data_IF_203486683953
#
_entry.id   IF_203486683953
#
_cell.length_a   1.000
_cell.length_b   1.000
_cell.length_c   1.000
_cell.angle_alpha   90.00
_cell.angle_beta   90.00
_cell.angle_gamma   90.00
#
_symmetry.space_group_name_H-M   'P 1'
#
loop_
_entity.id
_entity.type
_entity.pdbx_description
1 polymer ?
#
# COMPACT_ATOMS: atom_id res chain seq x y z
N UNK A 1 -22.82 18.39 -37.52
CA UNK A 1 -21.48 18.15 -36.46
C UNK A 1 -21.78 18.56 -35.11
N UNK A 2 -23.07 18.92 -35.03
CA UNK A 2 -22.90 19.89 -33.82
C UNK A 2 -23.78 19.00 -32.58
N UNK A 3 -24.25 17.99 -32.77
CA UNK A 3 -25.42 16.88 -31.78
C UNK A 3 -24.83 15.93 -31.77
N UNK A 4 -23.44 15.63 -31.48
CA UNK A 4 -22.61 14.79 -30.37
C UNK A 4 -21.97 15.36 -29.12
N UNK A 5 -21.60 16.93 -28.94
CA UNK A 5 -20.77 17.03 -27.86
C UNK A 5 -21.84 17.68 -26.69
N UNK A 6 -23.16 17.50 -26.75
CA UNK A 6 -24.31 17.79 -26.50
C UNK A 6 -24.17 16.81 -25.83
N UNK A 7 -24.40 15.66 -26.31
CA UNK A 7 -24.53 14.34 -25.45
C UNK A 7 -23.51 13.98 -24.31
N UNK A 8 -22.34 14.46 -24.28
CA UNK A 8 -21.46 14.33 -23.18
C UNK A 8 -21.61 14.78 -21.99
N UNK A 9 -21.93 16.55 -22.37
CA UNK A 9 -22.26 17.13 -21.48
C UNK A 9 -23.11 17.05 -20.35
N UNK A 10 -24.23 16.48 -21.45
CA UNK A 10 -25.35 15.50 -20.21
C UNK A 10 -25.00 14.56 -19.46
N UNK A 11 -24.74 13.65 -20.08
CA UNK A 11 -23.67 12.65 -19.40
C UNK A 11 -22.97 13.02 -17.75
N UNK A 12 -22.32 13.91 -17.90
CA UNK A 12 -21.65 14.69 -16.90
C UNK A 12 -22.72 15.23 -15.85
N UNK A 13 -23.61 15.66 -16.04
CA UNK A 13 -24.89 16.07 -15.21
C UNK A 13 -25.59 14.91 -15.30
N UNK A 14 -25.24 14.30 -15.17
CA UNK A 14 -25.52 12.43 -14.76
C UNK A 14 -24.69 12.34 -13.53
N UNK A 15 -23.41 12.64 -13.83
CA UNK A 15 -22.57 12.35 -12.36
C UNK A 15 -22.72 13.04 -11.38
N UNK A 16 -23.46 14.36 -11.35
CA UNK A 16 -23.43 15.30 -10.15
C UNK A 16 -24.28 14.82 -9.35
N UNK A 17 -25.41 13.92 -10.17
CA UNK A 17 -26.60 12.95 -9.13
C UNK A 17 -25.85 11.21 -9.08
N UNK A 18 -24.76 11.18 -9.26
CA UNK A 18 -24.75 9.76 -9.11
C UNK A 18 -24.45 9.76 -7.34
N UNK A 19 -25.22 9.00 -6.73
CA UNK A 19 -25.08 8.66 -5.19
C UNK A 19 -23.51 7.83 -5.34
N UNK A 20 -22.56 8.41 -4.80
CA UNK A 20 -21.07 8.04 -4.74
C UNK A 20 -21.20 6.16 -3.72
N UNK A 21 -22.39 6.18 -3.51
CA UNK A 21 -22.79 4.45 -2.54
C UNK A 21 -23.31 3.90 -3.62
N UNK A 22 -23.22 4.13 -4.96
CA UNK A 22 -24.14 3.08 -5.50
C UNK A 22 -23.03 2.41 -6.74
N UNK A 23 -22.98 1.28 -7.42
CA UNK A 23 -22.62 0.58 -7.96
C UNK A 23 -22.99 1.06 -9.76
N UNK A 24 -21.88 1.51 -10.69
CA UNK A 24 -22.71 1.77 -12.18
C UNK A 24 -22.10 0.56 -12.48
N UNK A 25 -23.12 0.46 -13.89
CA UNK A 25 -22.54 -0.46 -15.08
C UNK A 25 -21.86 0.89 -16.49
N UNK A 26 -20.47 0.60 -17.21
CA UNK A 26 -19.87 1.26 -17.65
C UNK A 26 -19.89 0.39 -19.12
N UNK A 27 -20.56 0.67 -20.54
CA UNK A 27 -19.64 0.15 -21.56
C UNK A 27 -18.42 1.28 -21.77
N UNK A 28 -17.88 0.38 -23.02
CA UNK A 28 -16.76 1.19 -23.49
C UNK A 28 -16.83 1.33 -24.68
N UNK A 29 -15.97 2.33 -26.02
CA UNK A 29 -16.56 2.03 -27.21
C UNK A 29 -15.81 0.95 -28.02
N UNK A 30 -14.45 0.20 -26.73
CA UNK A 30 -14.15 -1.31 -27.31
C UNK A 30 -15.39 -2.45 -26.67
N UNK A 31 -16.16 -2.43 -26.50
CA UNK A 31 -17.06 -2.96 -26.20
C UNK A 31 -16.75 -3.61 -24.63
N UNK A 32 -15.86 -3.39 -23.92
CA UNK A 32 -15.57 -4.02 -23.21
C UNK A 32 -16.76 -2.90 -21.58
N UNK A 33 -16.68 -4.10 -20.67
CA UNK A 33 -17.93 -3.54 -19.86
C UNK A 33 -17.44 -3.71 -18.49
N UNK A 34 -17.60 -2.41 -17.41
CA UNK A 34 -16.85 -2.37 -16.04
C UNK A 34 -17.92 -1.77 -15.20
N UNK A 35 -17.85 -2.72 -14.14
CA UNK A 35 -18.84 -2.89 -13.09
C UNK A 35 -18.16 -1.94 -11.97
N UNK A 36 -18.96 -1.07 -10.80
CA UNK A 36 -18.06 -0.61 -9.91
C UNK A 36 -18.50 0.66 -9.31
N UNK A 37 -18.12 1.00 -8.10
CA UNK A 37 -18.17 2.24 -7.43
C UNK A 37 -17.70 2.98 -8.22
N UNK A 38 -18.31 4.37 -8.40
CA UNK A 38 -17.02 5.19 -9.09
C UNK A 38 -16.74 6.04 -7.92
N UNK A 39 -14.94 5.94 -7.82
CA UNK A 39 -14.29 6.22 -6.69
C UNK A 39 -13.69 7.96 -7.47
N UNK A 40 -13.55 8.54 -8.84
CA UNK A 40 -13.26 9.42 -8.60
C UNK A 40 -13.55 9.89 -10.43
N UNK A 41 -13.93 10.86 -11.11
CA UNK A 41 -13.80 11.31 -12.65
C UNK A 41 -13.48 12.49 -12.57
N UNK A 42 -12.68 13.48 -13.86
CA UNK A 42 -12.92 14.68 -14.76
C UNK A 42 -12.97 14.39 -15.94
N UNK A 43 -12.66 15.38 -16.79
CA UNK A 43 -12.74 15.74 -18.46
C UNK A 43 -11.77 14.69 -18.80
N UNK A 44 -10.76 14.20 -18.38
CA UNK A 44 -9.63 12.97 -18.91
C UNK A 44 -9.91 11.91 -18.40
N UNK A 45 -10.46 11.62 -17.37
CA UNK A 45 -10.61 9.75 -16.78
C UNK A 45 -11.59 9.76 -15.66
N UNK A 46 -12.13 8.51 -15.81
CA UNK A 46 -12.68 7.94 -14.63
C UNK A 46 -12.43 6.64 -13.99
N UNK A 47 -12.41 6.40 -12.70
CA UNK A 47 -11.89 5.59 -12.41
C UNK A 47 -12.98 4.88 -11.52
N UNK A 48 -13.41 3.20 -11.58
CA UNK A 48 -14.25 2.65 -10.47
C UNK A 48 -13.56 1.71 -10.05
N UNK A 49 -13.55 1.54 -8.75
CA UNK A 49 -13.70 0.60 -7.57
C UNK A 49 -14.90 -0.90 -8.16
N UNK A 50 -14.27 -2.12 -8.03
CA UNK A 50 -14.79 -2.97 -8.54
C UNK A 50 -15.32 -3.62 -7.32
N UNK A 51 -15.77 -4.68 -7.24
CA UNK A 51 -16.40 -5.48 -6.07
C UNK A 51 -15.11 -6.29 -5.58
N UNK A 52 -14.19 -6.75 -6.11
CA UNK A 52 -12.96 -7.44 -5.87
C UNK A 52 -11.90 -6.59 -5.49
N UNK A 53 -12.38 -5.52 -5.20
CA UNK A 53 -11.28 -4.28 -4.75
C UNK A 53 -10.37 -4.12 -5.79
N UNK A 54 -10.41 -4.31 -6.97
CA UNK A 54 -9.52 -3.67 -8.33
C UNK A 54 -9.83 -2.09 -8.41
N UNK A 55 -9.05 -1.63 -8.67
CA UNK A 55 -9.30 -0.60 -9.78
C UNK A 55 -9.59 -0.06 -11.40
N UNK A 56 -10.20 0.02 -11.60
CA UNK A 56 -10.25 -0.06 -13.18
C UNK A 56 -10.06 1.84 -13.93
N UNK A 57 -10.15 2.34 -14.18
CA UNK A 57 -9.11 3.66 -15.18
C UNK A 57 -9.56 3.26 -16.58
N UNK A 58 -10.06 4.40 -16.91
CA UNK A 58 -10.02 4.78 -18.46
C UNK A 58 -10.77 5.87 -18.87
N UNK A 59 -9.95 6.19 -20.24
CA UNK A 59 -10.62 7.93 -20.76
C UNK A 59 -12.40 8.11 -20.88
N UNK A 60 -12.47 9.81 -20.16
CA UNK A 60 -14.01 10.14 -20.12
C UNK A 60 -14.18 9.44 -21.69
N UNK A 61 -13.43 10.08 -22.76
CA UNK A 61 -14.00 9.58 -24.38
C UNK A 61 -14.28 8.39 -24.52
N UNK A 62 -13.73 7.52 -23.24
CA UNK A 62 -13.66 6.27 -24.02
C UNK A 62 -15.12 5.96 -23.73
N UNK A 63 -15.99 6.17 -22.80
CA UNK A 63 -17.39 5.42 -22.61
C UNK A 63 -18.62 5.22 -23.26
N UNK A 64 -19.15 4.61 -23.34
CA UNK A 64 -20.25 4.69 -24.80
C UNK A 64 -21.28 4.90 -23.90
N UNK A 65 -21.44 4.17 -23.34
CA UNK A 65 -22.84 4.00 -22.09
C UNK A 65 -22.69 4.22 -20.78
N UNK A 66 -23.70 4.21 -19.91
CA UNK A 66 -23.74 4.03 -18.30
C UNK A 66 -25.07 3.47 -17.84
N UNK A 67 -25.19 2.92 -17.29
CA UNK A 67 -26.55 3.12 -16.23
C UNK A 67 -25.94 2.60 -14.50
N UNK A 68 -26.71 3.47 -13.95
CA UNK A 68 -26.87 2.86 -12.50
C UNK A 68 -27.52 1.77 -12.61
N UNK A 69 -27.08 0.87 -11.28
CA UNK A 69 -27.63 -0.27 -10.90
C UNK A 69 -28.65 -0.16 -9.73
N UNK A 70 -29.66 -1.02 -9.55
CA UNK A 70 -29.98 -0.79 -8.31
C UNK A 70 -29.41 -1.37 -6.70
N UNK A 71 -29.31 -0.85 -6.01
CA UNK A 71 -28.35 -1.81 -4.73
C UNK A 71 -27.40 -0.62 -4.66
N UNK A 72 -27.21 -1.11 -3.30
CA UNK A 72 -25.45 -0.05 -2.61
C UNK A 72 -24.65 -1.36 -3.21
N UNK A 73 -23.26 -0.52 -2.98
CA UNK A 73 -22.05 -1.21 -3.87
C UNK A 73 -21.80 -2.67 -2.50
N UNK A 74 -21.23 -3.33 -2.56
CA UNK A 74 -20.89 -4.35 -2.04
C UNK A 74 -19.68 -4.98 -2.28
N UNK A 75 -18.90 -5.18 -1.57
CA UNK A 75 -17.40 -5.89 -2.01
C UNK A 75 -18.11 -7.80 -2.03
N UNK A 76 -17.34 -8.62 -2.89
CA UNK A 76 -17.41 -9.55 -3.36
C UNK A 76 -17.55 -10.80 -1.65
N UNK A 77 -18.52 -11.88 -1.07
CA UNK A 77 -18.67 -12.05 -0.14
C UNK A 77 -16.82 -13.35 -0.21
N UNK A 78 -16.61 -13.52 0.62
CA UNK A 78 -15.39 -14.65 0.33
C UNK A 78 -15.39 -15.63 -0.65
N UNK A 79 -16.37 -16.42 -0.64
CA UNK A 79 -17.00 -17.67 -1.15
C UNK A 79 -16.50 -17.11 -2.66
N UNK A 80 -17.49 -16.26 -2.84
CA UNK A 80 -17.29 -15.83 -4.53
C UNK A 80 -15.87 -15.25 -4.89
N UNK A 81 -15.38 -14.44 -4.41
CA UNK A 81 -13.71 -13.91 -4.36
C UNK A 81 -12.85 -15.06 -4.72
N UNK A 82 -12.99 -16.32 -3.46
CA UNK A 82 -12.33 -17.59 -3.95
C UNK A 82 -12.75 -18.20 -5.08
N UNK A 83 -13.68 -18.35 -5.53
CA UNK A 83 -14.24 -19.13 -6.34
C UNK A 83 -13.72 -18.34 -8.00
N UNK A 84 -13.54 -16.80 -8.06
CA UNK A 84 -12.92 -15.95 -9.31
C UNK A 84 -11.37 -16.30 -9.43
N UNK A 85 -10.45 -16.48 -7.94
CA UNK A 85 -9.04 -16.31 -7.94
C UNK A 85 -9.30 -17.63 -8.37
N UNK A 86 -9.77 -18.91 -8.20
CA UNK A 86 -9.49 -20.23 -8.82
C UNK A 86 -10.02 -20.01 -10.28
N UNK A 87 -10.76 -19.86 -10.99
CA UNK A 87 -11.13 -19.66 -11.75
C UNK A 87 -9.73 -18.94 -12.49
N UNK A 88 -9.05 -18.02 -11.82
CA UNK A 88 -7.85 -16.85 -12.34
C UNK A 88 -6.72 -17.50 -12.53
N UNK A 89 -6.50 -18.64 -11.71
CA UNK A 89 -5.20 -18.91 -11.51
C UNK A 89 -5.02 -20.56 -11.77
N UNK A 90 -6.44 -21.52 -12.05
CA UNK A 90 -6.30 -22.80 -12.33
C UNK A 90 -5.89 -23.94 -11.44
N UNK A 91 -5.73 -24.96 -12.08
CA UNK A 91 -5.47 -26.01 -11.00
C UNK A 91 -4.05 -26.65 -10.57
N UNK A 92 -3.55 -25.26 -10.65
CA UNK A 92 -2.04 -25.83 -10.26
C UNK A 92 -1.77 -24.81 -8.88
N UNK A 93 -2.66 -24.47 -8.46
CA UNK A 93 -3.10 -23.42 -7.18
C UNK A 93 -4.12 -23.66 -6.02
N UNK A 94 -3.99 -23.26 -5.10
CA UNK A 94 -5.29 -23.64 -4.36
C UNK A 94 -5.61 -22.18 -3.47
N UNK A 95 -6.49 -21.80 -3.18
CA UNK A 95 -7.03 -20.80 -2.67
C UNK A 95 -7.55 -21.05 -1.56
N UNK A 96 -6.65 -20.84 0.04
CA UNK A 96 -6.92 -21.28 1.53
C UNK A 96 -7.41 -19.96 1.98
N UNK A 97 -8.26 -19.71 2.88
CA UNK A 97 -8.44 -18.68 3.85
C UNK A 97 -8.44 -18.61 5.02
N UNK A 98 -8.13 -17.48 5.61
CA UNK A 98 -7.54 -17.10 7.61
C UNK A 98 -8.57 -15.59 7.55
N UNK A 99 -9.26 -15.56 8.63
CA UNK A 99 -9.52 -14.01 8.58
C UNK A 99 -10.09 -13.66 7.65
N UNK A 100 -8.99 -12.33 7.67
CA UNK A 100 -9.35 -11.37 6.53
C UNK A 100 -8.73 -11.49 5.30
N UNK A 101 -8.13 -12.75 5.32
CA UNK A 101 -6.83 -13.32 4.23
C UNK A 101 -7.36 -14.45 3.24
N UNK A 102 -7.51 -14.03 2.01
CA UNK A 102 -7.68 -15.34 0.97
C UNK A 102 -6.06 -15.44 -0.08
N UNK A 103 -5.67 -16.67 0.33
CA UNK A 103 -4.14 -16.89 0.18
C UNK A 103 -3.85 -17.47 -1.36
N UNK A 104 -3.59 -17.24 -2.54
CA UNK A 104 -3.21 -18.39 -3.87
C UNK A 104 -2.45 -18.60 -3.68
N UNK A 105 -2.53 -20.30 -3.47
CA UNK A 105 -0.67 -20.44 -3.15
C UNK A 105 -0.15 -22.07 -4.15
N UNK A 106 0.53 -22.58 -4.82
CA UNK A 106 0.54 -24.19 -4.94
C UNK A 106 -0.02 -25.11 -4.15
N UNK A 107 -0.41 -26.03 -4.97
CA UNK A 107 -1.26 -27.31 -4.21
C UNK A 107 -0.47 -27.44 -3.34
N UNK A 108 -1.42 -27.76 -1.90
CA UNK A 108 -0.39 -28.46 -0.48
C UNK A 108 0.03 -27.47 -0.17
N UNK A 109 0.40 -26.35 -0.46
CA UNK A 109 1.08 -25.07 0.62
C UNK A 109 0.43 -24.42 1.68
N UNK A 110 -0.91 -24.36 1.69
CA UNK A 110 -2.05 -23.99 2.67
C UNK A 110 -1.17 -23.87 4.08
N UNK A 111 -0.42 -24.84 4.77
CA UNK A 111 -0.37 -24.10 6.12
C UNK A 111 1.06 -23.35 5.97
N UNK A 112 1.78 -23.31 4.94
CA UNK A 112 2.86 -22.00 5.06
C UNK A 112 2.50 -20.62 4.68
N UNK A 113 1.25 -20.54 4.33
CA UNK A 113 0.93 -19.04 3.81
C UNK A 113 0.11 -18.50 4.48
N UNK A 114 -1.32 -19.47 4.63
CA UNK A 114 -2.59 -18.57 5.11
C UNK A 114 -2.56 -18.40 6.39
N UNK A 115 -1.96 -18.70 7.59
CA UNK A 115 -2.29 -18.34 8.70
C UNK A 115 -1.00 -17.29 8.80
N UNK A 116 -0.08 -16.98 8.51
CA UNK A 116 1.30 -16.06 8.69
C UNK A 116 0.49 -14.93 8.05
N UNK A 117 -0.13 -15.04 7.02
CA UNK A 117 -0.44 -13.50 6.70
C UNK A 117 -1.34 -12.63 7.39
N UNK A 118 -2.53 -13.93 7.80
CA UNK A 118 -3.88 -13.02 8.47
C UNK A 118 -2.56 -12.86 10.41
N UNK A 119 -2.03 -13.32 10.81
CA UNK A 119 -0.91 -12.78 12.08
C UNK A 119 -0.25 -11.62 11.69
N UNK A 120 0.20 -11.55 10.70
CA UNK A 120 0.90 -10.22 10.52
C UNK A 120 0.14 -9.10 10.18
N UNK A 121 -1.18 -9.31 9.74
CA UNK A 121 -2.51 -7.91 9.61
C UNK A 121 -2.96 -8.11 11.40
N UNK A 122 -3.37 -8.68 11.78
CA UNK A 122 -3.84 -8.58 13.39
C UNK A 122 -2.55 -7.81 14.26
N UNK A 123 -0.90 -8.08 13.87
CA UNK A 123 -0.21 -7.68 14.76
C UNK A 123 -0.01 -6.02 14.17
N UNK A 124 -0.14 -6.15 12.99
CA UNK A 124 -0.41 -4.34 12.41
C UNK A 124 -1.65 -3.59 13.28
N UNK A 125 -2.94 -4.23 12.91
CA UNK A 125 -3.49 -3.50 13.34
C UNK A 125 -3.32 -3.39 14.69
N UNK A 126 -3.14 -4.21 15.68
CA UNK A 126 -2.93 -4.08 17.03
C UNK A 126 -1.84 -2.83 17.19
N UNK A 127 -0.68 -3.08 16.53
CA UNK A 127 0.66 -2.03 16.13
C UNK A 127 -0.07 -0.17 16.11
N UNK A 128 -0.81 -0.73 15.52
CA UNK A 128 -1.19 0.72 15.02
C UNK A 128 -2.66 1.76 16.34
N UNK A 129 -3.07 0.41 16.68
CA UNK A 129 -4.38 0.89 17.74
C UNK A 129 -3.84 1.00 19.05
N UNK A 130 -2.82 0.48 19.34
CA UNK A 130 -2.13 1.07 20.83
C UNK A 130 -1.17 2.57 21.06
N UNK A 131 -0.91 2.71 19.47
CA UNK A 131 -0.25 3.52 19.40
C UNK A 131 -0.94 5.14 18.77
N UNK A 132 -2.64 5.17 18.98
CA UNK A 132 -3.23 5.83 18.85
C UNK A 132 -3.88 6.26 17.27
N UNK A 133 -3.41 5.47 16.72
CA UNK A 133 -3.89 5.68 15.36
C UNK A 133 -4.94 5.10 14.95
N UNK A 134 -6.26 6.40 13.84
CA UNK A 134 -7.59 5.89 13.91
C UNK A 134 -7.48 4.63 12.77
N UNK A 135 -7.68 3.76 12.85
CA UNK A 135 -7.78 2.07 12.21
C UNK A 135 -9.55 2.33 11.91
N UNK A 136 -9.70 1.35 10.57
CA UNK A 136 -10.99 1.13 10.36
C UNK A 136 -10.66 -0.66 9.76
N UNK A 137 -11.63 -1.36 9.84
CA UNK A 137 -12.26 -2.63 9.25
C UNK A 137 -11.84 -2.34 7.98
N UNK A 138 -10.79 -3.21 6.90
CA UNK A 138 -10.46 -3.63 5.37
C UNK A 138 -12.27 -4.17 4.66
N UNK A 139 -12.39 -2.65 3.70
CA UNK A 139 -13.53 -3.22 3.46
C UNK A 139 -13.87 -4.37 2.00
N UNK A 140 -11.97 -4.86 2.20
CA UNK A 140 -12.20 -6.28 0.84
C UNK A 140 -11.19 -7.11 1.60
N UNK A 141 -11.33 -8.27 1.50
CA UNK A 141 -10.75 -9.41 1.69
C UNK A 141 -9.66 -8.85 1.58
N UNK A 142 -8.22 -9.42 2.01
CA UNK A 142 -6.75 -9.07 1.52
C UNK A 142 -6.57 -10.45 0.45
N UNK A 143 -5.79 -10.36 -0.54
CA UNK A 143 -5.60 -11.18 -1.38
C UNK A 143 -3.95 -11.13 -1.43
N UNK A 144 -2.77 -12.31 -1.30
CA UNK A 144 -1.74 -12.92 -1.01
C UNK A 144 -1.66 -13.38 -2.73
N UNK A 145 -0.69 -13.53 -3.41
CA UNK A 145 -0.83 -14.43 -4.25
C UNK A 145 0.92 -14.99 -4.14
N UNK A 146 1.23 -15.80 -4.12
CA UNK A 146 2.50 -17.08 -4.00
C UNK A 146 2.40 -17.36 -5.44
N UNK A 147 3.79 -17.19 -5.85
CA UNK A 147 4.10 -18.16 -7.07
C UNK A 147 5.04 -19.24 -7.03
N UNK A 148 5.23 -20.36 -7.13
CA UNK A 148 6.27 -21.57 -6.87
C UNK A 148 7.65 -21.02 -7.04
N UNK A 149 8.15 -20.64 -8.02
CA UNK A 149 9.33 -19.94 -7.95
C UNK A 149 9.66 -18.19 -8.74
N UNK A 150 11.10 -18.34 -8.49
CA UNK A 150 10.94 -16.72 -9.20
C UNK A 150 10.58 -16.68 -10.60
N UNK A 151 11.09 -17.80 -11.42
CA UNK A 151 10.55 -17.83 -13.26
C UNK A 151 9.64 -17.37 -13.13
N UNK A 152 8.55 -18.39 -12.75
CA UNK A 152 7.23 -17.95 -12.79
C UNK A 152 6.63 -16.79 -12.32
N UNK A 153 7.10 -16.22 -11.38
CA UNK A 153 6.63 -15.04 -10.99
C UNK A 153 7.18 -13.70 -12.10
N UNK A 154 8.36 -14.05 -12.65
CA UNK A 154 8.80 -13.39 -13.77
C UNK A 154 8.16 -12.98 -14.79
N UNK A 155 8.28 -14.12 -15.24
CA UNK A 155 6.74 -14.60 -16.45
C UNK A 155 5.67 -13.35 -16.33
N UNK A 156 4.89 -14.03 -15.03
CA UNK A 156 3.76 -13.24 -14.32
C UNK A 156 4.07 -11.47 -14.34
N UNK A 157 4.77 -10.88 -14.05
CA UNK A 157 5.49 -9.67 -14.29
C UNK A 157 5.26 -9.10 -15.81
N UNK A 158 6.53 -9.79 -16.44
CA UNK A 158 6.38 -9.54 -18.29
C UNK A 158 5.28 -9.47 -18.81
N UNK A 159 3.96 -10.19 -18.50
CA UNK A 159 2.81 -10.68 -18.89
C UNK A 159 2.02 -9.50 -18.70
N UNK A 160 2.25 -9.59 -17.13
CA UNK A 160 1.80 -8.00 -16.68
C UNK A 160 1.94 -7.00 -16.80
N UNK A 161 3.04 -6.85 -17.55
CA UNK A 161 3.66 -5.57 -18.09
C UNK A 161 3.88 -4.20 -16.62
N UNK A 162 4.29 -4.97 -15.43
CA UNK A 162 4.35 -4.72 -14.15
C UNK A 162 6.14 -3.82 -14.16
N UNK A 163 5.77 -2.74 -14.14
CA UNK A 163 7.16 -2.23 -14.00
C UNK A 163 8.12 -2.14 -12.32
N UNK A 164 8.19 -3.52 -12.36
CA UNK A 164 9.41 -3.36 -10.90
C UNK A 164 10.38 -4.40 -11.43
N UNK A 165 11.55 -3.99 -10.60
CA UNK A 165 12.78 -4.73 -10.83
C UNK A 165 12.63 -6.16 -10.64
N UNK A 166 13.36 -6.90 -11.84
CA UNK A 166 13.06 -8.21 -11.88
C UNK A 166 13.76 -9.20 -10.58
N UNK A 167 14.56 -8.14 -9.68
CA UNK A 167 14.98 -9.08 -8.42
C UNK A 167 14.44 -8.82 -7.32
N UNK A 168 12.98 -8.54 -7.47
CA UNK A 168 11.91 -8.21 -6.74
C UNK A 168 11.55 -9.26 -6.00
N UNK A 169 11.58 -9.82 -4.40
CA UNK A 169 11.38 -11.08 -4.10
C UNK A 169 9.24 -10.69 -3.91
N UNK A 170 8.27 -9.79 -4.02
CA UNK A 170 7.37 -9.42 -4.16
C UNK A 170 7.04 -8.02 -3.99
N UNK A 171 5.70 -7.45 -4.68
CA UNK A 171 5.23 -6.33 -4.05
C UNK A 171 4.13 -5.97 -3.92
N UNK A 172 3.15 -5.17 -3.42
CA UNK A 172 1.99 -4.79 -3.37
C UNK A 172 1.39 -3.95 -4.61
N UNK A 173 0.54 -4.21 -5.14
CA UNK A 173 -0.22 -3.50 -6.23
C UNK A 173 -1.10 -2.65 -5.59
N UNK A 174 -1.56 -1.47 -5.35
CA UNK A 174 -2.54 -0.60 -5.11
C UNK A 174 -3.55 -0.85 -6.09
N UNK A 175 -3.49 -0.90 -7.35
CA UNK A 175 -4.56 -1.61 -8.65
C UNK A 175 -5.32 -2.73 -7.97
N UNK A 176 -4.81 -3.14 -7.58
CA UNK A 176 -5.41 -4.64 -7.96
C UNK A 176 -5.69 -4.95 -6.35
N UNK A 177 -5.40 -4.48 -5.50
CA UNK A 177 -5.22 -4.55 -3.98
C UNK A 177 -4.55 -5.91 -3.34
N UNK A 178 -3.90 -6.25 -4.13
CA UNK A 178 -3.04 -7.90 -4.02
C UNK A 178 -1.67 -7.41 -3.82
N UNK A 179 -1.01 -8.62 -3.01
CA UNK A 179 0.02 -8.54 -2.45
C UNK A 179 0.61 -9.83 -3.75
N UNK A 180 1.94 -9.56 -4.17
CA UNK A 180 2.46 -10.77 -5.17
C UNK A 180 3.60 -11.22 -5.07
N UNK A 181 4.37 -12.27 -4.17
CA UNK A 181 5.52 -12.64 -4.15
C UNK A 181 5.66 -14.45 -4.78
N UNK A 182 7.06 -14.99 -4.76
CA UNK A 182 7.17 -15.81 -5.27
C UNK A 182 8.18 -16.56 -3.41
N UNK A 183 7.37 -18.42 -3.83
CA UNK A 183 8.51 -18.76 -2.44
C UNK A 183 9.73 -19.05 -3.09
N UNK A 184 11.32 -18.23 -2.61
CA UNK A 184 11.95 -18.34 -2.45
C UNK A 184 12.43 -19.72 -2.53
N UNK A 185 12.30 -20.95 -1.40
CA UNK A 185 12.56 -22.02 -1.44
C UNK A 185 11.71 -23.04 -2.40
N UNK A 186 11.06 -22.38 -3.56
CA UNK A 186 10.93 -23.19 -4.19
C UNK A 186 10.21 -25.16 -3.86
N UNK A 187 9.79 -24.83 -2.52
CA UNK A 187 8.66 -25.62 -1.90
C UNK A 187 9.65 -26.91 -0.81
N UNK A 188 10.79 -26.37 -0.70
CA UNK A 188 11.86 -26.82 -0.04
C UNK A 188 11.41 -26.90 1.41
N UNK A 189 11.53 -27.76 2.00
CA UNK A 189 10.92 -27.71 3.43
C UNK A 189 11.83 -27.85 4.35
N UNK A 190 12.79 -26.66 4.51
CA UNK A 190 13.64 -26.54 5.44
C UNK A 190 13.22 -25.26 6.28
N UNK A 191 12.83 -25.77 7.72
CA UNK A 191 12.83 -25.39 9.06
C UNK A 191 13.73 -23.75 8.95
N UNK A 192 14.43 -23.71 8.45
CA UNK A 192 15.28 -21.73 7.78
C UNK A 192 14.71 -21.50 6.78
N UNK A 193 13.58 -21.66 5.94
CA UNK A 193 13.61 -20.84 4.93
C UNK A 193 12.85 -19.90 5.08
N UNK A 194 12.07 -19.59 6.06
CA UNK A 194 11.31 -18.32 6.66
C UNK A 194 11.96 -17.42 6.19
N UNK A 195 13.19 -17.38 6.54
CA UNK A 195 14.10 -15.88 7.26
C UNK A 195 14.44 -15.17 5.22
N UNK A 196 14.27 -16.20 4.09
CA UNK A 196 14.51 -15.67 2.99
C UNK A 196 13.60 -14.89 2.44
N UNK A 197 12.27 -14.84 3.29
CA UNK A 197 11.05 -14.25 3.03
C UNK A 197 11.00 -13.30 3.59
N UNK A 198 11.01 -13.62 4.80
CA UNK A 198 10.12 -12.92 6.06
C UNK A 198 10.32 -11.64 5.56
N UNK A 199 11.48 -10.73 5.37
CA UNK A 199 11.62 -9.34 5.52
C UNK A 199 10.35 -8.57 4.21
N UNK A 200 11.14 -9.50 3.14
CA UNK A 200 9.46 -8.78 1.84
C UNK A 200 8.34 -9.16 2.34
N UNK A 201 8.19 -10.26 2.57
CA UNK A 201 6.73 -10.55 2.83
C UNK A 201 5.94 -9.33 3.81
N UNK A 202 6.47 -9.57 4.76
CA UNK A 202 6.47 -8.19 6.12
C UNK A 202 6.26 -7.10 5.54
N UNK A 203 6.92 -6.75 4.24
CA UNK A 203 6.78 -5.40 3.80
C UNK A 203 5.78 -5.01 3.28
N UNK A 204 5.24 -6.23 2.44
CA UNK A 204 4.24 -5.73 1.30
C UNK A 204 3.02 -6.10 2.17
N UNK A 205 2.82 -6.96 3.03
CA UNK A 205 2.13 -7.12 3.71
C UNK A 205 1.86 -5.92 4.77
N UNK A 206 2.80 -5.15 5.13
CA UNK A 206 2.39 -3.73 5.63
C UNK A 206 1.53 -2.73 4.64
N UNK A 207 2.30 -2.80 3.51
CA UNK A 207 2.02 -1.98 2.57
C UNK A 207 0.17 -2.08 2.50
N UNK A 208 -0.20 -3.25 2.22
CA UNK A 208 -1.29 -3.88 2.07
C UNK A 208 -2.03 -3.29 3.12
N UNK A 209 -1.63 -3.81 4.28
CA UNK A 209 -2.51 -3.27 5.54
C UNK A 209 -2.68 -1.75 5.74
N UNK A 210 -1.82 -1.02 5.88
CA UNK A 210 -1.96 0.11 6.33
C UNK A 210 -2.98 1.02 5.16
N UNK A 211 -3.18 0.30 3.62
CA UNK A 211 -3.47 1.06 2.95
C UNK A 211 -5.03 0.48 2.66
N UNK A 212 -5.00 -0.35 3.29
CA UNK A 212 -7.00 -0.98 3.42
C UNK A 212 -7.62 -0.37 5.00
N UNK A 213 -6.51 -0.31 6.16
CA UNK A 213 -6.84 0.29 7.19
C UNK A 213 -7.19 1.87 8.17
N UNK A 214 -6.56 2.04 6.40
CA UNK A 214 -6.54 3.68 7.10
C UNK A 214 -5.64 4.23 7.39
N UNK A 215 -4.63 3.55 7.72
CA UNK A 215 -3.28 4.20 7.81
C UNK A 215 -3.00 5.62 6.30
N UNK A 216 -2.57 4.71 5.19
CA UNK A 216 -2.57 5.19 4.13
C UNK A 216 -3.80 5.53 3.07
N UNK A 217 -3.85 6.31 1.98
CA UNK A 217 -5.19 6.51 1.32
C UNK A 217 -4.28 5.86 0.00
N UNK A 218 -4.54 4.64 -0.51
CA UNK A 218 -4.44 3.73 -1.78
C UNK A 218 -4.66 4.51 -2.89
N UNK A 219 -5.48 5.43 -3.32
CA UNK A 219 -6.10 6.07 -4.33
C UNK A 219 -5.34 7.82 -4.16
N UNK A 220 -4.44 8.08 -3.01
CA UNK A 220 -3.87 9.03 -3.23
C UNK A 220 -2.36 9.35 -3.50
N UNK A 221 -1.88 10.43 -3.55
CA UNK A 221 -0.25 10.71 -3.74
C UNK A 221 0.53 10.89 -2.60
N UNK A 222 0.34 10.02 -1.78
CA UNK A 222 1.16 9.47 -0.12
C UNK A 222 2.48 9.71 -0.50
N UNK A 223 3.12 10.59 0.46
CA UNK A 223 4.79 10.58 0.17
C UNK A 223 5.32 9.56 0.73
N UNK A 224 6.59 9.10 -0.75
CA UNK A 224 7.14 8.00 -0.59
C UNK A 224 7.98 7.22 1.16
N UNK A 225 8.22 8.34 1.22
CA UNK A 225 9.03 8.18 2.31
C UNK A 225 8.00 7.75 3.79
N UNK A 226 6.51 8.17 3.61
CA UNK A 226 5.87 7.40 4.92
C UNK A 226 5.95 6.04 4.49
N UNK A 227 5.41 5.83 3.28
CA UNK A 227 4.82 4.47 2.65
C UNK A 227 5.76 3.31 2.94
N UNK A 228 7.32 3.72 2.44
CA UNK A 228 8.65 2.94 2.54
C UNK A 228 9.50 2.74 4.18
N UNK A 229 8.63 4.31 4.94
CA UNK A 229 9.34 4.06 6.45
C UNK A 229 8.36 2.88 7.16
N UNK A 230 7.18 3.18 6.76
CA UNK A 230 6.29 2.20 7.35
C UNK A 230 6.54 0.64 6.78
N UNK A 231 6.59 0.33 6.01
CA UNK A 231 7.36 -0.98 5.57
C UNK A 231 8.38 -1.42 5.67
N UNK A 232 9.13 -0.74 5.74
CA UNK A 232 10.58 -0.97 6.33
C UNK A 232 10.30 -0.97 8.06
N UNK A 233 10.27 -0.22 8.99
CA UNK A 233 9.79 -0.12 9.88
C UNK A 233 9.05 -1.50 10.26
N UNK A 234 8.09 -2.28 9.83
CA UNK A 234 7.47 -2.95 10.26
C UNK A 234 8.33 -4.22 9.77
N UNK A 235 9.30 -4.14 9.32
CA UNK A 235 10.30 -5.62 8.92
C UNK A 235 10.93 -5.84 10.02
N UNK A 236 10.82 -5.35 11.46
CA UNK A 236 11.42 -5.45 12.60
C UNK A 236 10.91 -6.14 13.53
N UNK A 237 11.43 -7.29 13.87
CA UNK A 237 10.62 -8.41 14.99
C UNK A 237 9.55 -7.74 16.04
N UNK A 238 10.28 -6.54 16.82
CA UNK A 238 9.68 -5.93 17.63
C UNK A 238 8.66 -5.18 17.40
N UNK A 239 8.15 -5.09 16.01
CA UNK A 239 6.97 -4.59 15.49
C UNK A 239 6.21 -5.11 15.10
N UNK A 240 6.60 -6.18 13.90
CA UNK A 240 5.27 -7.66 13.87
C UNK A 240 5.01 -8.21 14.80
N UNK A 241 6.26 -8.62 16.07
CA UNK A 241 5.28 -9.51 17.00
C UNK A 241 6.31 -8.91 18.53
N UNK A 242 5.57 -7.99 18.68
CA UNK A 242 5.69 -7.26 20.00
C UNK A 242 5.24 -8.06 21.15
N UNK A 243 4.10 -8.75 20.86
CA UNK A 243 3.58 -9.68 21.99
C UNK A 243 4.94 -10.70 22.58
N UNK A 244 6.11 -10.55 21.85
CA UNK A 244 6.88 -11.45 22.41
C UNK A 244 8.46 -10.87 22.30
N UNK A 245 8.43 -9.89 21.59
CA UNK A 245 10.22 -9.23 21.60
C UNK A 245 9.72 -7.21 21.70
N UNK A 246 9.66 -7.13 23.15
CA UNK A 246 9.04 -5.99 23.80
C UNK A 246 9.81 -5.10 23.63
N UNK A 247 10.93 -5.36 23.44
CA UNK A 247 12.62 -4.24 23.66
C UNK A 247 12.59 -3.06 22.80
N UNK A 248 13.08 -1.69 23.05
CA UNK A 248 13.17 -0.90 22.00
C UNK A 248 14.25 -1.59 21.06
N UNK A 249 15.26 -2.41 21.74
CA UNK A 249 16.54 -2.75 20.31
C UNK A 249 15.92 -3.73 19.36
N UNK A 250 14.90 -4.76 19.69
CA UNK A 250 13.82 -5.35 18.78
C UNK A 250 13.29 -4.77 17.57
N UNK A 251 12.71 -3.11 17.94
CA UNK A 251 11.82 -2.90 17.52
C UNK A 251 13.01 -2.00 15.64
N UNK A 252 14.25 -1.87 16.30
CA UNK A 252 15.25 -2.11 15.37
C UNK A 252 15.41 -2.74 14.23
N UNK A 253 14.99 -1.66 12.81
CA UNK A 253 15.27 -2.60 12.05
C UNK A 253 16.70 -1.98 11.61
N UNK A 254 17.67 -2.99 11.80
CA UNK A 254 18.99 -3.00 12.18
C UNK A 254 19.98 -2.45 10.66
N UNK A 255 19.49 -3.23 9.53
CA UNK A 255 19.94 -2.97 8.14
C UNK A 255 19.72 -1.68 7.91
N UNK A 256 18.58 -1.05 8.31
CA UNK A 256 18.41 0.41 8.10
C UNK A 256 19.04 1.17 8.88
N UNK A 257 19.28 0.60 10.04
CA UNK A 257 20.17 1.41 10.96
C UNK A 257 21.41 1.36 10.70
N UNK A 258 21.99 0.50 9.81
CA UNK A 258 23.55 0.70 9.48
C UNK A 258 23.78 1.15 8.12
N UNK A 259 22.70 1.51 7.15
CA UNK A 259 22.67 2.13 6.26
C UNK A 259 22.40 3.34 6.21
N UNK A 260 21.63 4.09 7.19
CA UNK A 260 21.46 5.19 7.77
C UNK A 260 22.72 5.38 8.15
N UNK A 261 23.33 5.44 9.09
CA UNK A 261 24.86 5.44 9.35
C UNK A 261 26.06 5.71 8.91
N UNK A 262 25.88 4.91 7.59
CA UNK A 262 26.97 4.70 6.47
C UNK A 262 26.35 6.22 5.49
N UNK A 263 25.19 6.40 5.18
CA UNK A 263 24.63 7.60 4.19
C UNK A 263 24.59 8.46 4.97
N UNK A 264 23.32 9.23 5.74
CA UNK A 264 23.12 10.20 6.55
C UNK A 264 24.67 10.60 7.89
N UNK A 265 25.39 12.01 6.91
CA UNK A 265 25.75 12.99 8.05
C UNK A 265 25.37 13.51 8.70
N UNK A 266 26.26 14.10 9.67
CA UNK A 266 25.08 15.24 11.02
C UNK A 266 25.10 16.55 10.22
N UNK A 267 25.85 16.71 9.21
CA UNK A 267 25.90 17.95 8.53
C UNK A 267 24.85 18.25 7.29
N UNK A 268 24.86 17.04 6.73
CA UNK A 268 23.69 17.07 5.64
C UNK A 268 22.29 16.33 6.38
N UNK A 269 22.05 16.09 7.46
CA UNK A 269 20.68 15.47 7.43
C UNK A 269 19.72 16.49 7.36
N UNK A 270 18.96 17.55 7.88
CA UNK A 270 18.82 18.53 7.41
C UNK A 270 18.45 19.04 6.22
N UNK A 271 19.44 18.88 5.74
CA UNK A 271 19.33 18.79 3.69
C UNK A 271 18.27 17.49 3.30
N UNK A 272 18.75 16.47 3.82
CA UNK A 272 18.14 15.12 3.39
C UNK A 272 16.46 15.21 3.92
N UNK A 273 16.32 15.48 5.52
CA UNK A 273 14.83 15.77 5.42
C UNK A 273 13.80 16.52 4.93
N UNK A 274 14.51 17.76 4.67
CA UNK A 274 13.82 19.04 3.93
C UNK A 274 13.45 18.08 2.43
N UNK A 275 14.50 17.49 1.61
CA UNK A 275 14.43 16.82 0.27
C UNK A 275 13.43 16.02 0.30
N UNK A 276 13.31 15.18 1.53
CA UNK A 276 12.69 13.89 1.34
C UNK A 276 11.46 14.31 2.06
N UNK A 277 10.85 15.38 2.56
CA UNK A 277 9.09 15.85 3.04
C UNK A 277 8.90 16.44 1.69
N UNK A 278 9.77 17.05 1.02
CA UNK A 278 9.57 18.24 -0.56
C UNK A 278 8.84 16.99 -1.25
N UNK A 279 10.05 16.09 -1.61
CA UNK A 279 10.12 15.37 -3.02
C UNK A 279 10.38 13.77 -2.40
N UNK A 280 9.82 12.83 -4.10
CA UNK A 280 10.53 11.75 -4.09
C UNK A 280 11.81 11.45 -4.45
N UNK A 281 12.21 12.61 -5.21
CA UNK A 281 13.14 12.22 -5.85
C UNK A 281 14.39 11.47 -5.41
N UNK A 282 14.97 11.57 -3.98
CA UNK A 282 15.70 10.59 -2.94
C UNK A 282 15.58 9.20 -3.80
N UNK A 283 14.41 8.84 -3.94
CA UNK A 283 14.10 6.98 -3.62
C UNK A 283 14.60 6.58 -5.63
N UNK A 284 15.11 7.87 -6.34
CA UNK A 284 15.27 7.27 -7.83
C UNK A 284 17.00 7.83 -7.88
N UNK A 285 17.57 8.60 -7.39
CA UNK A 285 18.53 9.51 -7.14
C UNK A 285 19.66 8.17 -6.08
N UNK A 286 19.01 8.40 -5.34
CA UNK A 286 19.88 7.73 -3.68
C UNK A 286 19.00 6.77 -2.88
N UNK A 287 18.58 5.36 -3.44
CA UNK A 287 17.71 4.08 -2.60
C UNK A 287 18.39 4.18 -1.62
N UNK A 288 19.41 3.64 -1.54
CA UNK A 288 19.94 3.46 -0.14
C UNK A 288 20.02 4.36 1.21
N UNK A 289 19.64 5.73 0.55
CA UNK A 289 19.75 6.56 1.39
C UNK A 289 18.18 6.70 1.39
N UNK A 290 17.70 7.18 0.47
CA UNK A 290 15.85 7.53 0.66
C UNK A 290 15.35 6.07 1.49
N UNK A 291 15.15 5.00 1.64
CA UNK A 291 15.22 4.03 2.57
C UNK A 291 15.39 4.07 3.67
N UNK A 292 16.83 4.36 4.07
CA UNK A 292 17.50 4.19 5.24
C UNK A 292 16.67 5.53 6.31
N UNK A 293 16.77 6.95 5.19
CA UNK A 293 16.44 8.09 6.15
C UNK A 293 14.86 7.72 6.49
N UNK A 294 14.35 7.74 5.18
CA UNK A 294 12.58 7.11 5.16
C UNK A 294 12.17 6.51 7.05
N UNK A 295 12.96 5.22 7.20
CA UNK A 295 12.91 4.34 8.25
C UNK A 295 13.24 5.31 9.91
N UNK A 296 14.41 5.44 9.81
CA UNK A 296 14.43 6.52 10.80
C UNK A 296 13.49 7.78 10.93
N UNK A 297 12.93 8.28 10.27
CA UNK A 297 12.34 9.61 10.50
C UNK A 297 10.95 9.33 10.99
N UNK A 298 10.48 7.69 10.70
CA UNK A 298 9.25 6.96 10.43
C UNK A 298 8.98 6.25 12.16
N UNK A 299 10.40 5.68 12.40
CA UNK A 299 10.82 4.68 13.37
C UNK A 299 10.67 6.34 14.74
N UNK A 300 11.69 7.28 14.64
CA UNK A 300 11.57 8.41 15.63
C UNK A 300 10.03 8.69 15.69
N UNK A 301 9.63 9.49 14.77
CA UNK A 301 7.93 9.86 14.78
C UNK A 301 7.34 8.63 15.80
N UNK A 302 7.40 7.76 15.19
CA UNK A 302 6.63 6.13 16.01
C UNK A 302 6.91 5.98 17.44
N UNK A 303 8.53 6.39 18.21
CA UNK A 303 8.68 6.00 18.89
C UNK A 303 8.32 7.55 19.86
N UNK A 304 8.47 8.52 19.20
CA UNK A 304 8.73 9.53 20.16
C UNK A 304 7.43 10.92 19.57
N UNK A 305 6.96 10.59 19.11
CA UNK A 305 5.76 11.80 18.63
C UNK A 305 4.50 10.65 17.90
N UNK A 306 4.13 10.02 18.32
CA UNK A 306 3.18 9.31 17.92
C UNK A 306 1.18 9.54 17.61
N UNK A 307 1.17 10.39 18.89
CA UNK A 307 -0.12 11.46 18.76
C UNK A 307 0.11 12.33 17.00
N UNK A 308 1.33 12.95 17.43
CA UNK A 308 1.42 14.07 15.95
C UNK A 308 1.91 13.05 14.95
N UNK A 309 2.58 11.92 15.13
CA UNK A 309 2.26 11.18 13.26
C UNK A 309 1.15 10.84 13.18
N UNK A 310 0.46 10.12 14.04
CA UNK A 310 -1.31 9.63 13.71
C UNK A 310 -1.71 11.19 13.01
N UNK A 311 -2.08 12.19 13.87
CA UNK A 311 -2.33 13.37 13.55
C UNK A 311 -1.91 13.95 11.85
N UNK A 312 -1.02 13.67 11.71
CA UNK A 312 -0.30 13.84 10.47
C UNK A 312 -0.79 12.98 9.32
N UNK A 313 -0.35 11.98 9.52
CA UNK A 313 -0.75 10.56 9.03
C UNK A 313 -2.80 11.12 8.44
N UNK A 314 -3.73 10.99 9.39
CA UNK A 314 -4.64 11.66 9.14
C UNK A 314 -5.36 12.95 8.47
N UNK A 315 -3.91 14.03 8.12
CA UNK A 315 -4.27 15.20 7.20
C UNK A 315 -4.30 15.00 6.03
N UNK A 316 -2.85 13.83 5.01
CA UNK A 316 -2.49 13.47 4.19
C UNK A 316 -4.08 12.40 3.98
N UNK A 317 -4.57 11.55 4.50
CA UNK A 317 -5.39 10.95 4.38
C UNK A 317 -6.84 11.50 3.87
N UNK A 318 -7.10 12.98 4.38
CA UNK A 318 -8.43 14.15 4.17
C UNK A 318 -8.31 14.56 3.21
N UNK A 319 -7.32 14.73 2.11
CA UNK A 319 -6.62 14.84 0.97
C UNK A 319 -7.34 14.59 -0.16
N UNK A 320 -7.78 15.45 -1.32
CA UNK A 320 -8.77 14.37 -2.17
C UNK A 320 -7.82 13.04 -3.09
N UNK A 321 -8.71 12.72 -3.19
CA UNK A 321 -8.02 11.30 -4.18
C UNK A 321 -7.57 11.68 -5.80
N UNK A 322 -6.55 10.90 -5.98
CA UNK A 322 -6.67 11.23 -7.66
C UNK A 322 -5.53 12.50 -7.82
N UNK A 323 -5.64 13.70 -6.75
CA UNK A 323 -4.70 14.32 -6.86
C UNK A 323 -3.62 14.33 -6.87
N UNK A 324 -2.85 15.06 -7.00
CA UNK A 324 -1.05 15.37 -6.62
C UNK A 324 -1.01 16.17 -5.44
N UNK A 325 0.02 15.46 -4.41
CA UNK A 325 0.34 16.61 -3.05
C UNK A 325 1.32 17.30 -3.16
N UNK A 326 0.91 18.64 -3.48
CA UNK A 326 2.13 19.68 -4.24
C UNK A 326 3.14 19.62 -2.80
N UNK A 327 4.20 19.92 -3.59
CA UNK A 327 5.75 19.84 -2.58
C UNK A 327 5.65 20.93 -1.53
N UNK A 328 5.33 22.10 -1.83
CA UNK A 328 4.92 23.42 -0.57
C UNK A 328 4.05 22.32 0.52
N UNK A 329 3.00 22.33 0.00
CA UNK A 329 1.44 21.82 0.57
C UNK A 329 2.36 20.89 2.00
N UNK A 330 2.86 19.55 1.08
CA UNK A 330 4.31 18.54 1.93
C UNK A 330 4.74 19.11 3.27
N UNK A 331 5.39 19.81 2.61
CA UNK A 331 5.92 21.09 4.18
C UNK A 331 5.38 21.42 4.73
N UNK A 332 3.87 22.33 4.34
CA UNK A 332 3.36 22.95 5.36
C UNK A 332 2.50 22.06 6.24
N UNK A 333 2.10 20.86 5.80
CA UNK A 333 1.43 20.07 6.57
C UNK A 333 2.42 19.08 7.44
N UNK A 334 3.63 18.80 7.40
CA UNK A 334 4.63 18.28 8.17
C UNK A 334 4.77 19.95 9.20
N UNK A 335 5.25 20.64 8.58
CA UNK A 335 5.45 22.13 9.66
C UNK A 335 4.20 22.46 10.55
N UNK A 336 2.87 22.19 10.20
CA UNK A 336 2.16 22.51 11.14
C UNK A 336 1.45 21.59 12.55
N UNK A 337 2.26 20.45 12.03
CA UNK A 337 2.14 18.95 12.85
C UNK A 337 3.71 19.10 13.55
N UNK A 338 4.39 19.14 13.25
CA UNK A 338 5.89 18.90 14.00
C UNK A 338 6.41 19.99 14.75
N UNK A 339 6.05 21.37 14.08
CA UNK A 339 6.22 22.60 14.09
C UNK A 339 7.43 23.21 12.97
N UNK A 340 7.22 24.70 12.79
CA UNK A 340 8.27 25.31 12.29
C UNK A 340 9.77 25.26 11.86
N UNK A 341 10.29 25.02 13.01
CA UNK A 341 11.71 25.25 13.28
C UNK A 341 11.90 23.88 12.90
N UNK A 342 12.74 23.62 11.69
CA UNK A 342 13.14 21.91 11.56
C UNK A 342 14.42 22.05 12.08
N UNK A 343 15.05 22.76 12.53
CA UNK A 343 16.68 22.58 12.62
C UNK A 343 16.66 22.37 13.96
N UNK A 344 15.63 22.71 14.71
CA UNK A 344 14.97 22.11 16.03
C UNK A 344 14.90 20.70 16.05
N UNK A 345 13.77 20.49 14.67
CA UNK A 345 13.40 18.82 15.03
C UNK A 345 14.86 18.00 14.32
N UNK A 346 15.75 18.52 13.61
CA UNK A 346 16.50 17.56 12.61
C UNK A 346 17.74 17.64 14.15
N UNK A 347 17.46 18.62 14.84
CA UNK A 347 18.39 17.85 15.90
C UNK A 347 18.06 16.78 17.20
N UNK A 348 16.91 17.19 17.48
CA UNK A 348 16.03 16.02 18.58
C UNK A 348 16.27 14.71 17.87
N UNK A 349 15.87 14.60 16.34
CA UNK A 349 15.87 13.40 15.62
C UNK A 349 17.39 12.69 15.64
N UNK A 350 18.27 14.00 15.38
CA UNK A 350 19.76 13.09 14.93
C UNK A 350 20.06 12.83 16.71
N UNK A 351 19.68 13.48 17.88
CA UNK A 351 19.93 12.67 18.92
C UNK A 351 19.46 11.89 19.29
N UNK A 352 18.15 11.15 19.13
CA UNK A 352 17.68 10.20 19.23
C UNK A 352 18.03 8.90 18.50
N UNK A 353 18.59 8.99 17.08
CA UNK A 353 19.10 7.90 16.19
C UNK A 353 20.64 7.62 16.60
N UNK A 354 21.35 8.66 17.04
CA UNK A 354 22.21 8.38 18.30
C UNK A 354 22.65 7.81 19.54
N UNK A 355 21.41 7.39 19.81
CA UNK A 355 21.23 6.13 21.12
C UNK A 355 20.99 5.00 20.91
N UNK A 356 20.02 4.75 19.49
CA UNK A 356 20.22 3.64 19.06
C UNK A 356 21.25 2.72 18.95
N UNK A 357 21.30 1.66 19.28
CA UNK A 357 22.45 0.52 19.15
C UNK A 357 22.32 -0.41 18.37
#
# INVERSE_FOLDING_TARGET
>A
MICRLATFAFLFCGFSNICWSQTIEVSLRSKALHRGKPIYFNDNFVALLKNDGRIVTFGTGEAEDFKQLSGSFRSLDPSELRAQLRREFGKDYEVSGSGQYLVVHPVGQRDRWTERFEELYRSMLHYFSVRGFSTRPPEFPFIAIVFPTQMIYQKYLRDQKVKIGLDSLGYYDQTSNRVHLYDVTGGQNQNSGWHLNESTVIHEAAHQTAFNIGIHRRYGDDPIWIVEGIGTMFEAKGVWNSRWFKSLGDRINRKQLENYRETVTQSASLQILQQQILSNGLFDQQPKLAYAHAWALTFYLTEKEPVKFAEFLRRIRRRKAFLKYPLKERLADFQQVFGNDLQMFDARFQRFMATLR
#
